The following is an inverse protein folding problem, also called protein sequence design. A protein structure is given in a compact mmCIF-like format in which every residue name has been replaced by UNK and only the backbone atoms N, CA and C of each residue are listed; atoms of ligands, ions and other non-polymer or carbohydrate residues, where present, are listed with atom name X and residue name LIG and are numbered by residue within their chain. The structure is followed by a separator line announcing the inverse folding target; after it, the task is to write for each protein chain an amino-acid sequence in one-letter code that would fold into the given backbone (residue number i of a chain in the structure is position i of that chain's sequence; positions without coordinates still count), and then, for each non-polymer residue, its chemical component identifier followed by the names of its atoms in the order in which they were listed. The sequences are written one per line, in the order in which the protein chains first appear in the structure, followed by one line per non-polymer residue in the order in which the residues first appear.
data_IF_540023521178
#
_entry.id   IF_540023521178
#
_cell.length_a   1.000
_cell.length_b   1.000
_cell.length_c   1.000
_cell.angle_alpha   90.00
_cell.angle_beta   90.00
_cell.angle_gamma   90.00
#
_symmetry.space_group_name_H-M   'P 1'
#
loop_
_entity.id
_entity.type
_entity.pdbx_description
1 polymer ?
#
# COMPACT_ATOMS: atom_id res chain seq x y z
N UNK A 1 -7.91 -70.59 52.31
CA UNK A 1 -6.58 -69.94 53.27
C UNK A 1 -5.83 -68.68 52.84
N UNK A 2 -5.91 -67.32 53.65
CA UNK A 2 -6.48 -67.55 54.90
C UNK A 2 -7.02 -65.33 54.94
N UNK A 3 -7.87 -65.55 55.63
CA UNK A 3 -8.56 -64.23 56.04
C UNK A 3 -7.89 -63.26 57.34
N UNK A 4 -8.53 -62.12 57.94
CA UNK A 4 -8.81 -60.74 57.46
C UNK A 4 -8.45 -59.29 57.66
N UNK A 5 -8.72 -58.28 57.77
CA UNK A 5 -9.34 -57.03 58.51
C UNK A 5 -8.06 -55.85 59.05
N UNK A 6 -8.33 -54.77 58.86
CA UNK A 6 -9.08 -54.01 59.67
C UNK A 6 -8.66 -52.38 59.30
N UNK A 7 -9.71 -51.67 58.91
CA UNK A 7 -9.68 -50.29 58.67
C UNK A 7 -9.42 -49.28 60.19
N UNK A 8 -9.94 -48.09 60.69
CA UNK A 8 -10.19 -46.99 59.35
C UNK A 8 -9.49 -45.52 60.30
N UNK A 9 -9.92 -44.51 58.71
CA UNK A 9 -10.44 -42.75 59.57
C UNK A 9 -8.87 -42.06 60.03
N UNK A 10 -8.95 -41.33 59.56
CA UNK A 10 -9.16 -40.02 59.99
C UNK A 10 -8.30 -38.51 59.22
N UNK A 11 -8.87 -37.51 58.45
CA UNK A 11 -8.95 -36.01 58.82
C UNK A 11 -7.80 -35.27 59.33
N UNK A 12 -7.16 -34.05 58.49
CA UNK A 12 -6.17 -33.38 59.37
C UNK A 12 -5.89 -32.85 57.90
N UNK A 13 -5.94 -31.12 58.20
CA UNK A 13 -5.55 -30.31 56.91
C UNK A 13 -3.78 -29.90 57.41
N UNK A 14 -2.78 -29.57 56.66
CA UNK A 14 -2.22 -28.36 56.85
C UNK A 14 -1.08 -28.04 55.48
N UNK A 15 -1.44 -26.66 54.86
CA UNK A 15 -0.60 -26.10 54.55
C UNK A 15 1.03 -26.22 54.89
N UNK A 16 2.56 -26.14 54.44
CA UNK A 16 2.96 -24.90 54.67
C UNK A 16 3.79 -24.86 53.46
N UNK A 17 3.85 -23.04 53.10
CA UNK A 17 4.78 -22.73 52.27
C UNK A 17 6.19 -22.24 52.26
N UNK A 18 6.88 -22.58 51.06
CA UNK A 18 8.44 -21.67 51.16
C UNK A 18 9.32 -21.39 52.13
N UNK A 19 10.46 -22.22 51.53
CA UNK A 19 11.72 -20.87 51.48
C UNK A 19 12.85 -21.43 51.10
N UNK A 20 14.08 -20.45 50.53
CA UNK A 20 15.41 -20.47 50.03
C UNK A 20 15.51 -21.24 48.75
N UNK A 21 16.56 -20.93 48.31
CA UNK A 21 17.61 -19.78 47.62
C UNK A 21 18.29 -20.53 46.88
N UNK A 22 18.51 -19.66 46.11
CA UNK A 22 20.35 -19.47 45.19
C UNK A 22 20.66 -20.82 44.39
N UNK A 23 20.58 -20.56 43.16
CA UNK A 23 21.60 -21.79 42.12
C UNK A 23 21.91 -21.28 41.01
N UNK A 24 22.96 -20.28 40.78
CA UNK A 24 23.14 -20.13 39.38
C UNK A 24 23.46 -21.58 38.22
N UNK A 25 22.91 -21.51 37.30
CA UNK A 25 23.96 -22.44 36.18
C UNK A 25 23.78 -21.94 35.20
N UNK A 26 24.59 -21.77 34.30
CA UNK A 26 25.41 -20.99 33.10
C UNK A 26 24.64 -21.75 31.84
N UNK A 27 24.08 -21.44 31.09
CA UNK A 27 23.64 -21.90 29.76
C UNK A 27 24.66 -22.07 28.51
N UNK A 28 25.41 -22.75 28.43
CA UNK A 28 26.34 -23.21 27.23
C UNK A 28 25.21 -23.45 26.08
N UNK A 29 25.26 -22.42 24.92
CA UNK A 29 24.17 -23.22 23.87
C UNK A 29 24.91 -22.55 22.61
N UNK A 30 25.03 -23.83 21.91
CA UNK A 30 24.88 -23.67 20.65
C UNK A 30 24.54 -25.21 20.55
N UNK A 31 23.06 -25.23 19.03
CA UNK A 31 23.21 -25.96 18.25
C UNK A 31 22.00 -24.87 17.43
N UNK A 32 22.18 -24.34 15.97
CA UNK A 32 21.65 -23.84 14.98
C UNK A 32 20.47 -25.09 14.30
N UNK A 33 19.36 -24.59 14.24
CA UNK A 33 18.82 -25.42 13.01
C UNK A 33 17.73 -24.20 12.46
N UNK A 34 18.10 -23.73 11.22
CA UNK A 34 17.43 -22.38 11.00
C UNK A 34 16.42 -22.71 9.55
N UNK A 35 15.49 -21.18 9.38
CA UNK A 35 14.73 -20.88 8.57
C UNK A 35 13.34 -20.81 8.85
N UNK A 36 13.38 -20.19 9.67
CA UNK A 36 11.57 -19.44 9.10
C UNK A 36 11.98 -18.09 8.21
N UNK A 37 11.53 -17.60 7.35
CA UNK A 37 11.60 -15.98 7.28
C UNK A 37 10.72 -14.87 8.06
N UNK A 38 11.63 -14.28 8.89
CA UNK A 38 10.84 -13.44 9.51
C UNK A 38 10.12 -12.25 8.17
N UNK A 39 9.08 -11.91 8.22
CA UNK A 39 8.42 -10.91 7.54
C UNK A 39 8.49 -9.71 8.53
N UNK A 40 9.39 -8.81 7.90
CA UNK A 40 9.89 -7.65 8.98
C UNK A 40 8.21 -6.73 8.98
N UNK A 41 7.21 -6.88 10.08
CA UNK A 41 6.70 -6.20 10.06
C UNK A 41 6.86 -4.74 10.08
N UNK A 42 6.44 -3.88 9.05
CA UNK A 42 6.45 -2.76 9.08
C UNK A 42 5.78 -1.17 9.95
N UNK A 43 5.56 -1.92 10.49
CA UNK A 43 4.27 -1.20 11.68
C UNK A 43 5.26 -0.51 13.03
N UNK A 44 6.36 -0.22 12.76
CA UNK A 44 7.46 1.05 14.01
C UNK A 44 8.38 1.55 13.40
N UNK A 45 8.41 2.79 12.52
CA UNK A 45 9.56 3.81 11.68
C UNK A 45 8.35 4.71 12.29
N UNK A 46 8.44 5.12 13.85
CA UNK A 46 8.13 6.62 14.56
C UNK A 46 9.70 7.36 13.74
N UNK A 47 9.26 8.00 12.59
CA UNK A 47 10.03 9.17 12.09
C UNK A 47 9.55 10.51 11.68
N UNK A 48 10.57 11.22 11.61
CA UNK A 48 10.47 13.19 11.59
C UNK A 48 9.93 13.09 9.84
N UNK A 49 8.72 13.59 9.71
CA UNK A 49 8.32 14.07 8.31
C UNK A 49 9.41 14.92 7.61
N UNK A 50 10.36 15.43 8.03
CA UNK A 50 11.59 16.60 7.56
C UNK A 50 12.17 15.58 6.65
N UNK A 51 12.60 14.55 6.68
CA UNK A 51 13.74 13.43 6.16
C UNK A 51 13.13 13.13 4.82
N UNK A 52 11.82 13.60 4.51
CA UNK A 52 11.73 13.00 2.83
C UNK A 52 11.67 14.22 1.85
N UNK A 53 12.33 13.76 1.20
CA UNK A 53 12.28 14.66 -0.51
C UNK A 53 11.08 14.76 -1.25
N UNK A 54 10.74 16.19 -1.64
CA UNK A 54 9.53 16.47 -2.18
C UNK A 54 10.01 15.99 -4.01
N UNK A 55 10.40 15.55 -4.79
CA UNK A 55 10.43 15.76 -6.33
C UNK A 55 11.85 15.71 -7.13
N UNK A 56 12.32 14.71 -7.62
CA UNK A 56 13.65 15.13 -8.52
C UNK A 56 13.01 15.06 -9.91
N UNK A 57 14.26 15.69 -10.87
CA UNK A 57 13.70 15.64 -11.88
C UNK A 57 13.65 14.16 -12.55
N UNK A 58 12.94 13.95 -13.58
CA UNK A 58 13.01 11.99 -14.36
C UNK A 58 13.74 12.75 -15.44
N UNK A 59 15.01 11.63 -15.37
CA UNK A 59 16.05 11.72 -16.46
C UNK A 59 15.80 11.41 -18.07
N UNK A 60 16.79 11.60 -18.84
CA UNK A 60 16.82 10.55 -20.00
C UNK A 60 17.00 9.09 -19.83
N UNK A 61 17.99 8.95 -18.60
CA UNK A 61 18.99 7.99 -18.59
C UNK A 61 17.81 6.83 -17.52
N UNK A 62 17.11 7.53 -17.10
CA UNK A 62 16.33 6.86 -16.43
C UNK A 62 14.84 6.18 -17.09
N UNK A 63 14.71 6.80 -18.10
CA UNK A 63 13.57 6.79 -19.18
C UNK A 63 14.37 5.47 -19.83
N UNK A 64 15.56 4.86 -20.10
CA UNK A 64 15.74 3.78 -21.43
C UNK A 64 16.38 2.85 -20.69
N UNK A 65 16.68 2.86 -19.52
CA UNK A 65 16.61 1.18 -18.54
C UNK A 65 15.47 0.17 -19.45
N UNK A 66 16.59 -0.86 -20.09
CA UNK A 66 15.58 -2.09 -20.59
C UNK A 66 15.77 -2.94 -19.84
N UNK A 67 14.62 -3.73 -18.99
CA UNK A 67 14.76 -4.63 -18.08
C UNK A 67 14.28 -6.05 -18.20
N UNK A 68 15.03 -7.04 -18.32
CA UNK A 68 15.12 -8.33 -18.99
C UNK A 68 14.22 -8.97 -18.61
N UNK A 69 13.39 -9.63 -19.83
CA UNK A 69 11.83 -10.02 -19.42
C UNK A 69 12.27 -11.26 -18.29
N UNK A 70 13.25 -12.06 -18.13
CA UNK A 70 13.53 -13.28 -17.16
C UNK A 70 13.27 -12.64 -15.98
N UNK A 71 13.77 -11.42 -15.44
CA UNK A 71 13.80 -11.40 -14.10
C UNK A 71 12.41 -10.44 -13.48
N UNK A 72 11.62 -9.66 -14.09
CA UNK A 72 10.44 -9.10 -14.01
C UNK A 72 9.05 -9.59 -14.67
N UNK A 73 9.12 -10.60 -15.09
CA UNK A 73 7.92 -11.23 -16.22
C UNK A 73 6.15 -11.11 -15.12
N UNK A 74 6.30 -11.58 -13.63
CA UNK A 74 5.08 -11.04 -13.42
C UNK A 74 4.78 -10.13 -12.34
N UNK A 75 5.89 -8.92 -12.47
CA UNK A 75 5.63 -7.72 -11.50
C UNK A 75 5.16 -6.65 -12.15
N UNK A 76 4.34 -6.71 -11.01
CA UNK A 76 3.22 -5.47 -10.85
C UNK A 76 3.60 -4.50 -9.59
N UNK A 77 4.00 -3.46 -9.27
CA UNK A 77 4.42 -2.94 -8.24
C UNK A 77 3.61 -2.89 -7.09
N UNK A 78 2.19 -3.23 -7.36
CA UNK A 78 1.15 -3.18 -6.09
C UNK A 78 0.95 -4.78 -5.61
N UNK A 79 1.80 -6.06 -6.39
CA UNK A 79 1.42 -7.24 -5.67
C UNK A 79 1.85 -7.54 -4.43
N UNK A 80 2.66 -6.48 -4.12
CA UNK A 80 3.87 -7.08 -2.53
C UNK A 80 2.89 -6.21 -1.54
N UNK A 81 1.81 -6.10 -1.65
CA UNK A 81 0.55 -5.62 -0.88
C UNK A 81 -0.18 -6.62 -0.02
N UNK A 82 -0.18 -7.60 -0.87
CA UNK A 82 -0.89 -8.79 -0.15
C UNK A 82 -2.11 -8.76 -0.70
N UNK A 83 -3.12 -9.90 -0.51
CA UNK A 83 -4.47 -9.36 0.00
C UNK A 83 -5.10 -8.48 0.12
N UNK A 84 -5.21 -6.99 -0.14
CA UNK A 84 -5.95 -5.96 0.22
C UNK A 84 -7.74 -6.25 0.36
N UNK A 85 -8.32 -5.70 1.47
CA UNK A 85 -10.11 -6.29 1.16
C UNK A 85 -10.55 -4.39 1.49
N UNK A 86 -11.61 -4.13 1.07
CA UNK A 86 -12.09 -2.82 1.52
C UNK A 86 -12.71 -3.30 2.67
N UNK A 87 -12.13 -2.29 4.04
CA UNK A 87 -12.74 -2.53 5.06
C UNK A 87 -13.73 -1.17 5.54
N UNK A 88 -15.00 -1.33 5.63
CA UNK A 88 -16.15 -0.88 5.55
C UNK A 88 -16.54 -0.62 7.06
N UNK A 89 -15.60 -1.13 8.20
CA UNK A 89 -15.92 -1.00 9.31
C UNK A 89 -15.87 0.49 9.66
N UNK A 90 -14.98 1.02 9.24
CA UNK A 90 -14.23 2.49 9.60
C UNK A 90 -15.42 3.55 9.34
N UNK A 91 -16.16 3.71 8.20
CA UNK A 91 -17.14 4.55 7.82
C UNK A 91 -18.13 4.53 8.93
N UNK A 92 -18.32 3.63 9.75
CA UNK A 92 -19.12 4.08 10.56
C UNK A 92 -18.93 4.73 12.06
N UNK A 93 -17.96 4.71 12.01
CA UNK A 93 -16.88 5.35 13.12
C UNK A 93 -16.77 6.70 13.48
N UNK A 94 -16.62 7.63 12.18
CA UNK A 94 -16.07 9.12 11.99
C UNK A 94 -16.31 10.23 11.11
N UNK A 95 -18.11 10.01 11.20
CA UNK A 95 -18.59 11.02 10.86
C UNK A 95 -18.98 12.48 11.15
N UNK A 96 -18.05 12.99 11.91
CA UNK A 96 -18.24 13.82 12.46
C UNK A 96 -17.11 14.46 13.34
N UNK A 97 -16.05 15.00 12.55
CA UNK A 97 -15.29 15.90 12.63
C UNK A 97 -14.77 16.91 11.39
N UNK A 98 -15.36 18.14 11.41
CA UNK A 98 -14.26 19.08 11.12
C UNK A 98 -14.00 19.77 9.46
N UNK A 99 -15.35 19.76 8.56
CA UNK A 99 -14.75 20.37 7.63
C UNK A 99 -13.72 21.88 7.97
N UNK A 100 -12.37 21.70 7.57
CA UNK A 100 -11.35 22.35 7.07
C UNK A 100 -11.03 22.69 5.85
N UNK A 101 -10.33 22.85 4.08
CA UNK A 101 -11.36 24.40 3.72
C UNK A 101 -11.18 24.52 2.66
N UNK A 102 -12.43 24.40 2.22
CA UNK A 102 -12.43 24.69 0.33
C UNK A 102 -12.17 25.96 0.04
N UNK A 103 -10.96 26.30 -0.57
CA UNK A 103 -10.33 27.68 -1.09
C UNK A 103 -11.55 28.30 -1.89
N UNK A 104 -11.96 29.67 -1.27
CA UNK A 104 -12.76 30.53 -1.99
C UNK A 104 -12.31 30.78 -3.22
N UNK A 105 -12.37 30.75 -4.09
CA UNK A 105 -12.58 30.92 -5.26
C UNK A 105 -14.10 30.67 -6.45
N UNK A 106 -14.40 31.86 -6.84
CA UNK A 106 -15.44 32.15 -7.26
C UNK A 106 -15.96 31.12 -8.56
N UNK A 107 -17.15 30.48 -7.76
CA UNK A 107 -18.40 30.05 -8.20
C UNK A 107 -18.71 28.46 -7.91
N UNK A 108 -20.12 28.67 -7.23
CA UNK A 108 -21.03 27.79 -6.46
C UNK A 108 -21.07 26.68 -6.85
N UNK A 109 -20.37 25.82 -7.12
CA UNK A 109 -20.58 24.45 -6.89
C UNK A 109 -20.43 24.42 -5.50
N UNK A 110 -21.47 23.62 -4.86
CA UNK A 110 -21.59 22.61 -3.47
C UNK A 110 -20.63 22.19 -3.75
N UNK A 111 -19.62 22.34 -2.86
CA UNK A 111 -18.43 21.28 -2.77
C UNK A 111 -18.42 20.36 -2.11
N UNK A 112 -19.20 19.21 -2.90
CA UNK A 112 -19.57 17.92 -1.74
C UNK A 112 -18.41 17.35 -1.16
N UNK A 113 -18.73 17.16 -0.19
CA UNK A 113 -18.17 17.09 1.34
C UNK A 113 -17.23 15.56 1.25
N UNK A 114 -15.82 15.83 0.46
CA UNK A 114 -15.02 14.55 0.41
C UNK A 114 -15.18 13.49 1.48
N UNK A 115 -15.82 12.40 1.14
CA UNK A 115 -16.35 11.43 2.61
C UNK A 115 -15.04 10.57 3.09
N UNK A 116 -13.83 10.53 1.89
CA UNK A 116 -12.51 9.89 2.25
C UNK A 116 -11.53 10.54 3.01
N UNK A 117 -11.63 11.67 3.27
CA UNK A 117 -10.84 12.18 4.16
C UNK A 117 -10.64 12.04 5.84
N UNK A 118 -12.04 11.69 6.50
CA UNK A 118 -11.48 11.16 7.45
C UNK A 118 -11.31 9.48 7.84
N UNK A 119 -11.06 8.80 6.60
CA UNK A 119 -10.63 7.30 6.73
C UNK A 119 -9.55 7.09 5.79
N UNK A 120 -8.90 8.42 5.46
CA UNK A 120 -7.67 8.49 4.69
C UNK A 120 -6.48 8.46 5.35
N UNK A 121 -5.49 7.53 5.44
CA UNK A 121 -4.55 8.22 6.44
C UNK A 121 -2.85 8.03 5.29
N UNK A 122 -1.88 8.15 5.71
CA UNK A 122 -0.38 8.33 5.25
C UNK A 122 0.12 6.97 5.39
N UNK A 123 0.71 6.22 4.54
CA UNK A 123 1.31 5.37 4.72
C UNK A 123 2.43 4.83 3.81
N UNK A 124 3.47 4.51 4.59
CA UNK A 124 4.99 4.56 3.99
C UNK A 124 5.04 2.69 3.43
N UNK A 125 5.63 2.83 2.01
CA UNK A 125 6.36 1.19 1.28
C UNK A 125 7.78 1.58 1.35
N UNK A 126 8.17 0.45 1.59
CA UNK A 126 9.72 0.01 0.87
C UNK A 126 9.42 -0.16 -0.47
N UNK A 127 10.44 0.14 -1.35
CA UNK A 127 10.51 0.35 -2.59
C UNK A 127 12.15 0.25 -3.32
N UNK A 128 12.87 -1.15 -2.59
CA UNK A 128 13.53 -1.70 -2.65
C UNK A 128 13.71 -1.88 -3.94
N UNK A 129 12.64 -2.32 -4.65
CA UNK A 129 12.82 -3.49 -5.97
C UNK A 129 12.16 -2.61 -7.13
N UNK A 130 12.00 -1.26 -6.75
CA UNK A 130 11.90 -0.39 -7.97
C UNK A 130 12.52 0.57 -8.37
N UNK A 131 11.67 0.69 -9.85
CA UNK A 131 12.76 1.60 -10.47
C UNK A 131 12.81 2.53 -10.30
N UNK A 132 14.29 3.47 -10.50
CA UNK A 132 14.04 4.87 -9.99
C UNK A 132 13.28 5.97 -10.88
N UNK A 133 12.89 5.45 -12.33
CA UNK A 133 11.92 6.38 -12.57
C UNK A 133 10.29 5.88 -12.51
N UNK A 134 10.26 4.57 -11.99
CA UNK A 134 8.92 4.36 -11.34
C UNK A 134 8.48 5.04 -9.85
N UNK A 135 9.88 5.44 -9.29
CA UNK A 135 9.79 6.19 -7.94
C UNK A 135 9.50 7.59 -8.19
N UNK A 136 10.56 8.04 -8.98
CA UNK A 136 10.59 9.31 -9.69
C UNK A 136 9.05 9.90 -9.97
N UNK A 137 8.60 9.26 -11.28
CA UNK A 137 7.33 9.17 -11.49
C UNK A 137 6.18 9.14 -10.73
N UNK A 138 6.31 8.28 -9.57
CA UNK A 138 5.46 8.70 -8.81
C UNK A 138 5.35 9.94 -8.16
N UNK A 139 6.43 10.16 -7.16
CA UNK A 139 6.99 11.50 -6.78
C UNK A 139 5.75 13.05 -7.71
N UNK A 140 6.30 12.49 -8.94
CA UNK A 140 5.95 13.89 -9.59
C UNK A 140 4.41 13.95 -9.55
N UNK A 141 3.67 12.57 -10.03
CA UNK A 141 1.97 12.72 -9.74
C UNK A 141 1.56 12.66 -9.03
N UNK A 142 1.85 12.01 -7.87
CA UNK A 142 1.62 11.73 -6.60
C UNK A 142 1.68 12.15 -5.77
N UNK A 143 2.96 13.78 -6.08
CA UNK A 143 3.21 14.33 -5.16
C UNK A 143 3.97 13.98 -4.06
N UNK A 144 3.80 12.45 -3.88
CA UNK A 144 4.67 11.68 -2.63
C UNK A 144 5.55 12.05 -2.34
N UNK A 145 5.93 12.09 -0.90
CA UNK A 145 7.51 12.11 -0.25
C UNK A 145 8.30 10.63 -0.36
N UNK A 146 9.41 10.75 -0.40
CA UNK A 146 10.45 9.54 -0.86
C UNK A 146 12.08 9.91 -0.07
N UNK A 147 11.92 8.97 0.84
CA UNK A 147 13.28 9.10 1.58
C UNK A 147 14.65 8.21 1.09
N UNK A 148 15.78 8.61 0.31
CA UNK A 148 16.72 7.58 -0.48
C UNK A 148 17.29 7.10 0.54
N UNK A 149 17.39 7.30 1.52
CA UNK A 149 18.21 6.53 2.48
C UNK A 149 17.49 5.42 2.75
N UNK A 150 16.80 5.47 3.27
CA UNK A 150 15.48 4.11 3.57
C UNK A 150 14.90 3.35 2.43
N UNK A 151 14.50 4.13 1.23
CA UNK A 151 14.23 3.67 0.27
C UNK A 151 12.70 3.66 0.34
N UNK A 152 12.18 4.29 1.16
CA UNK A 152 10.70 4.85 1.56
C UNK A 152 9.49 6.09 0.76
N UNK A 153 8.59 5.20 0.66
CA UNK A 153 7.90 6.34 -0.57
C UNK A 153 7.00 6.47 0.51
N UNK A 154 6.19 7.55 0.36
CA UNK A 154 4.80 8.26 0.75
C UNK A 154 3.70 7.18 0.01
N UNK A 155 2.58 6.60 0.55
CA UNK A 155 1.50 6.80 -0.34
C UNK A 155 0.28 6.47 0.61
N UNK A 156 -0.71 6.81 0.52
CA UNK A 156 -2.22 7.03 1.35
C UNK A 156 -2.84 5.40 1.42
N UNK A 157 -3.34 5.44 2.94
CA UNK A 157 -4.34 4.10 2.90
C UNK A 157 -5.71 4.61 3.12
N UNK A 158 -7.15 4.13 2.69
CA UNK A 158 -8.17 4.47 2.53
C UNK A 158 -9.04 3.11 2.24
N UNK A 159 -9.86 2.68 3.80
CA UNK A 159 -10.88 1.47 3.90
C UNK A 159 -9.58 0.29 3.45
N UNK A 160 -8.49 0.34 3.73
CA UNK A 160 -7.22 -0.74 3.72
C UNK A 160 -7.14 -0.94 2.09
N UNK A 161 -7.35 -0.03 0.99
CA UNK A 161 -6.72 0.31 -0.23
C UNK A 161 -5.65 1.22 -0.09
N UNK A 162 -4.70 0.68 -0.81
CA UNK A 162 -3.21 1.58 -0.88
C UNK A 162 -3.75 2.83 -1.98
N UNK A 163 -3.24 3.86 -2.23
CA UNK A 163 -3.42 4.88 -3.89
C UNK A 163 -1.87 5.62 -3.67
N UNK A 164 -1.15 5.42 -4.75
CA UNK A 164 0.09 5.98 -4.62
C UNK A 164 -0.04 7.53 -4.25
N UNK A 165 -1.23 8.76 -4.57
CA UNK A 165 -1.79 9.67 -3.91
C UNK A 165 -2.45 10.51 -3.62
N UNK A 166 -2.77 11.33 -2.48
CA UNK A 166 -4.13 12.01 -2.14
C UNK A 166 -3.91 13.28 -2.13
N UNK A 167 -5.38 13.91 -3.02
CA UNK A 167 -5.48 15.40 -3.51
C UNK A 167 -6.64 15.89 -2.13
N UNK A 168 -6.80 16.10 -1.18
CA UNK A 168 -8.34 15.52 0.07
C UNK A 168 -9.12 17.07 -1.14
N UNK A 169 -8.16 18.40 -1.45
CA UNK A 169 -9.05 19.48 -1.61
C UNK A 169 -9.99 18.89 -2.90
N UNK A 170 -9.78 17.85 -3.71
CA UNK A 170 -10.27 17.66 -5.13
C UNK A 170 -11.08 15.60 -5.24
N UNK A 171 -10.88 16.22 -3.58
CA UNK A 171 -10.92 14.37 -2.98
C UNK A 171 -10.71 13.21 -4.46
N UNK A 172 -9.40 13.27 -4.34
CA UNK A 172 -9.01 12.94 -5.78
C UNK A 172 -7.65 12.02 -4.92
N UNK A 173 -7.84 10.95 -5.74
CA UNK A 173 -6.46 9.61 -5.21
C UNK A 173 -5.64 9.57 -6.25
N UNK A 174 -4.57 9.20 -6.88
CA UNK A 174 -3.61 8.70 -7.59
C UNK A 174 -3.35 7.96 -8.00
N UNK A 175 -3.08 7.24 -9.22
CA UNK A 175 -2.17 6.24 -9.60
C UNK A 175 -0.99 6.99 -10.58
N UNK A 176 0.28 6.13 -10.28
CA UNK A 176 1.11 6.62 -11.54
C UNK A 176 2.11 5.12 -11.66
N UNK A 177 1.61 4.82 -12.69
CA UNK A 177 2.47 3.74 -13.80
C UNK A 177 3.48 4.02 -14.85
N UNK A 178 4.76 3.51 -14.23
CA UNK A 178 5.73 3.97 -15.04
C UNK A 178 6.24 2.99 -16.19
N UNK A 179 6.51 2.76 -16.95
CA UNK A 179 7.49 1.95 -17.76
C UNK A 179 6.67 0.58 -18.01
N UNK A 180 4.98 0.50 -18.48
CA UNK A 180 4.47 -0.59 -18.57
C UNK A 180 4.59 -0.89 -20.19
N UNK A 181 4.71 -0.15 -21.00
CA UNK A 181 4.83 -0.29 -22.09
C UNK A 181 5.45 -1.57 -23.11
N UNK A 182 6.49 -1.95 -21.84
CA UNK A 182 7.34 -2.71 -22.24
C UNK A 182 6.75 -4.14 -22.33
N UNK A 183 5.62 -4.60 -21.34
CA UNK A 183 4.45 -5.48 -21.18
C UNK A 183 3.77 -5.81 -22.12
N UNK A 184 3.51 -4.96 -23.40
CA UNK A 184 3.17 -5.08 -24.56
C UNK A 184 3.59 -5.39 -25.80
N UNK A 185 2.71 -6.09 -26.73
CA UNK A 185 3.30 -6.42 -28.14
C UNK A 185 3.34 -5.39 -28.96
N UNK A 186 3.48 -5.53 -30.15
CA UNK A 186 3.50 -4.51 -31.46
C UNK A 186 2.55 -4.64 -31.67
N UNK A 187 0.68 -4.74 -31.08
CA UNK A 187 0.07 -4.57 -31.51
C UNK A 187 -0.64 -4.31 -30.25
N UNK A 188 -0.06 -3.75 -29.17
CA UNK A 188 -0.51 -3.48 -28.23
C UNK A 188 -1.11 -4.60 -27.57
N UNK A 189 -1.18 -5.27 -27.13
CA UNK A 189 -1.68 -6.10 -26.82
C UNK A 189 -0.87 -6.79 -25.52
N UNK A 190 -0.96 -7.15 -24.35
CA UNK A 190 -0.51 -7.83 -23.17
C UNK A 190 0.32 -9.08 -23.71
N UNK A 191 1.52 -9.10 -23.23
CA UNK A 191 2.39 -10.38 -23.78
C UNK A 191 1.83 -11.37 -22.78
N UNK A 192 1.23 -12.47 -23.19
CA UNK A 192 1.15 -13.47 -22.71
C UNK A 192 1.42 -14.09 -21.41
N UNK A 193 2.46 -14.00 -21.36
CA UNK A 193 3.42 -14.33 -20.20
C UNK A 193 2.98 -13.42 -18.57
N UNK A 194 2.70 -11.98 -19.20
CA UNK A 194 2.46 -10.54 -18.40
C UNK A 194 0.98 -10.79 -17.47
N UNK A 195 0.94 -11.13 -16.10
CA UNK A 195 -0.05 -11.36 -15.61
C UNK A 195 -0.57 -9.84 -14.53
N UNK A 196 0.41 -8.50 -15.02
CA UNK A 196 -0.32 -7.37 -14.38
C UNK A 196 -1.08 -6.86 -14.86
N UNK A 197 -2.04 -7.33 -16.29
CA UNK A 197 -3.20 -6.88 -16.50
C UNK A 197 -4.25 -6.93 -15.87
N UNK A 198 -4.11 -8.53 -14.91
CA UNK A 198 -4.98 -9.33 -13.61
C UNK A 198 -5.00 -8.20 -12.30
N UNK A 199 -3.73 -8.11 -12.04
CA UNK A 199 -3.44 -7.14 -10.65
C UNK A 199 -3.90 -6.06 -10.97
N UNK A 200 -4.03 -5.49 -11.99
CA UNK A 200 -4.48 -3.53 -12.24
C UNK A 200 -5.77 -4.16 -12.24
N UNK A 201 -6.43 -5.15 -13.28
CA UNK A 201 -8.14 -4.91 -12.67
C UNK A 201 -8.34 -5.25 -11.44
N UNK A 202 -7.86 -6.56 -10.77
CA UNK A 202 -8.06 -6.49 -9.62
C UNK A 202 -8.14 -4.94 -8.62
N UNK A 203 -7.01 -4.19 -8.86
CA UNK A 203 -6.48 -2.49 -8.23
C UNK A 203 -7.80 -2.22 -8.11
N UNK A 204 -7.93 -1.45 -9.91
CA UNK A 204 -8.86 -0.95 -10.20
C UNK A 204 -10.60 -1.05 -9.38
N UNK A 205 -10.90 -2.49 -9.32
CA UNK A 205 -11.94 -3.09 -8.37
C UNK A 205 -11.75 -2.31 -7.47
N UNK A 206 -10.60 -2.62 -6.60
CA UNK A 206 -11.06 -2.24 -4.97
C UNK A 206 -10.76 -0.91 -5.00
N UNK A 207 -10.34 -0.03 -5.66
CA UNK A 207 -10.69 1.38 -6.01
C UNK A 207 -11.90 2.01 -6.37
N UNK A 208 -12.43 1.60 -6.99
CA UNK A 208 -13.91 1.63 -7.60
C UNK A 208 -15.47 1.49 -6.09
N UNK A 209 -14.76 0.06 -5.41
CA UNK A 209 -15.44 -0.21 -4.45
C UNK A 209 -15.14 0.56 -3.67
N UNK A 210 -13.69 1.37 -2.93
CA UNK A 210 -13.55 2.12 -1.75
C UNK A 210 -14.47 3.76 -2.65
N UNK A 211 -14.72 4.07 -3.50
CA UNK A 211 -15.39 5.39 -4.50
C UNK A 211 -17.14 4.87 -4.12
N UNK A 212 -17.35 3.11 -4.04
CA UNK A 212 -18.97 3.21 -3.74
C UNK A 212 -19.32 3.20 -2.89
N UNK A 213 -18.49 3.30 -1.53
CA UNK A 213 -18.61 3.15 -0.26
C UNK A 213 -18.72 4.19 0.01
N UNK A 214 -17.80 5.57 -0.28
CA UNK A 214 -17.16 6.47 -0.03
C UNK A 214 -18.58 7.62 -0.75
N UNK A 215 -19.89 6.83 -1.25
CA UNK A 215 -20.63 7.83 -2.14
C UNK A 215 -20.58 8.11 -3.28
N UNK A 216 -19.56 7.50 -4.34
CA UNK A 216 -18.81 7.54 -5.19
C UNK A 216 -18.41 9.66 -5.44
N UNK A 217 -18.10 9.96 -4.21
CA UNK A 217 -17.20 11.33 -3.72
C UNK A 217 -15.93 11.16 -4.19
N UNK A 218 -15.34 10.30 -4.15
CA UNK A 218 -13.67 10.09 -4.12
C UNK A 218 -13.87 9.74 -5.98
N UNK A 219 -12.56 10.50 -6.35
CA UNK A 219 -12.12 9.77 -7.90
C UNK A 219 -10.33 9.24 -7.69
N UNK A 220 -10.53 8.73 -8.49
CA UNK A 220 -9.33 8.14 -8.79
C UNK A 220 -8.58 8.19 -10.11
N UNK A 221 -7.26 8.88 -10.21
CA UNK A 221 -6.45 9.39 -11.38
C UNK A 221 -5.63 8.22 -11.49
N UNK A 222 -5.84 7.27 -12.87
CA UNK A 222 -4.47 6.57 -13.36
C UNK A 222 -3.59 7.66 -14.27
N UNK A 223 -2.73 7.38 -13.76
CA UNK A 223 -1.35 8.56 -15.03
C UNK A 223 -0.77 7.34 -15.09
N UNK A 224 -0.20 7.17 -16.60
CA UNK A 224 0.70 5.59 -17.24
C UNK A 224 1.47 7.16 -18.13
N UNK A 225 3.10 6.97 -17.75
CA UNK A 225 3.85 7.57 -18.74
C UNK A 225 4.33 7.12 -19.88
N UNK A 226 3.56 5.97 -20.52
CA UNK A 226 3.69 5.88 -21.42
C UNK A 226 2.09 5.63 -22.19
N UNK A 227 2.27 5.36 -24.07
CA UNK A 227 0.96 5.73 -24.43
C UNK A 227 0.37 4.19 -24.72
N UNK A 228 0.95 3.30 -24.71
CA UNK A 228 0.64 1.93 -25.54
C UNK A 228 -0.09 1.41 -23.89
N UNK A 229 0.59 1.48 -22.78
CA UNK A 229 -0.19 1.17 -21.72
C UNK A 229 -1.34 1.98 -21.06
N UNK A 230 -1.30 3.49 -21.26
CA UNK A 230 -2.48 4.21 -21.51
C UNK A 230 -3.18 3.41 -21.97
N UNK A 231 -3.35 3.63 -23.16
CA UNK A 231 -4.59 3.27 -24.11
C UNK A 231 -5.32 1.59 -23.79
N UNK A 232 -4.11 1.12 -23.24
CA UNK A 232 -4.96 -0.20 -23.33
C UNK A 232 -5.87 -0.11 -21.85
N UNK A 233 -5.40 0.12 -20.75
CA UNK A 233 -5.96 0.81 -19.14
C UNK A 233 -6.83 1.57 -19.60
N UNK A 234 -6.79 2.50 -20.10
CA UNK A 234 -8.30 3.19 -20.51
C UNK A 234 -9.54 2.25 -20.76
N UNK A 235 -9.36 1.35 -21.81
CA UNK A 235 -10.40 0.70 -22.39
C UNK A 235 -10.27 -0.16 -21.47
N UNK A 236 -9.60 -1.13 -20.66
CA UNK A 236 -9.91 -1.95 -19.30
C UNK A 236 -10.51 -1.49 -18.23
N UNK A 237 -10.65 -0.19 -17.99
CA UNK A 237 -11.12 0.59 -16.66
C UNK A 237 -12.22 1.63 -17.63
N UNK A 238 -12.85 1.20 -18.37
CA UNK A 238 -13.75 1.98 -18.94
C UNK A 238 -15.33 1.52 -18.27
N UNK A 239 -15.54 0.64 -17.37
CA UNK A 239 -16.65 0.32 -16.74
C UNK A 239 -16.31 0.81 -15.56
N UNK A 240 -15.68 1.24 -14.79
CA UNK A 240 -15.63 1.70 -13.39
C UNK A 240 -16.20 3.77 -13.68
N UNK A 241 -17.15 3.95 -13.40
CA UNK A 241 -17.73 5.24 -13.25
C UNK A 241 -17.08 6.35 -12.37
N UNK A 242 -15.60 6.00 -11.34
CA UNK A 242 -15.18 6.58 -10.65
C UNK A 242 -13.42 6.96 -10.69
N UNK A 243 -13.10 5.79 -12.08
CA UNK A 243 -11.89 5.90 -12.63
C UNK A 243 -11.38 6.78 -14.06
N UNK A 244 -10.29 7.12 -13.92
CA UNK A 244 -10.18 7.74 -15.14
C UNK A 244 -8.64 7.90 -15.35
N UNK A 245 -8.07 7.07 -16.67
CA UNK A 245 -6.85 6.96 -16.96
C UNK A 245 -6.42 7.82 -17.97
N UNK A 246 -5.22 8.39 -17.66
CA UNK A 246 -4.66 9.57 -18.25
C UNK A 246 -3.29 9.46 -18.87
N UNK A 247 -3.03 9.84 -20.02
CA UNK A 247 -1.73 9.31 -20.85
C UNK A 247 -1.08 11.09 -20.21
N UNK A 248 0.18 11.09 -19.12
CA UNK A 248 1.08 11.58 -18.62
C UNK A 248 2.47 11.92 -19.14
N UNK A 249 2.84 12.34 -19.95
CA UNK A 249 4.10 12.24 -20.31
C UNK A 249 5.03 13.27 -19.67
N UNK A 250 6.25 12.51 -19.81
CA UNK A 250 7.27 13.79 -19.42
C UNK A 250 7.47 14.59 -19.88
N UNK A 251 7.16 15.10 -21.31
CA UNK A 251 7.07 16.57 -22.05
C UNK A 251 6.34 17.49 -21.29
N UNK A 252 4.86 16.53 -20.76
CA UNK A 252 3.82 17.42 -20.31
C UNK A 252 4.37 17.88 -19.16
N UNK A 253 4.91 17.32 -18.27
CA UNK A 253 5.28 17.67 -16.91
C UNK A 253 6.17 19.38 -17.13
N UNK A 254 7.52 18.96 -17.85
CA UNK A 254 7.91 20.32 -18.38
C UNK A 254 7.76 21.83 -18.77
N UNK A 255 6.17 21.40 -18.86
CA UNK A 255 5.58 22.51 -19.42
C UNK A 255 4.47 23.32 -17.82
N UNK A 256 4.94 22.26 -17.37
CA UNK A 256 4.00 23.48 -16.18
C UNK A 256 4.82 23.49 -14.89
N UNK A 257 6.13 23.44 -14.83
CA UNK A 257 7.26 23.74 -14.13
C UNK A 257 7.51 25.45 -13.97
#
# INVERSE_FOLDING_TARGET
MPIPLLAPVAVGAAEYVASACAGVLIAVGIIEAGKDKSVIDDDNIHRNKTDFVINPDITDEDRNIVWSAEAYADFWEDDDLGDESVDTSEVQTKAQSETEECEKTETKKECQACLAIPVTNEKYRKVSRWSAITINYQRFIARTKYDPVTQMIQEFQCLKVTFDGWRPAYCLFLEAKARYDQFFDIEGEPKSWWKGQVSARNQAKRHQVVCDVLEGTPHVEWHFLQPVSSSYFKMLFSEYKNISVHYTSCVNLAMTA
#
